data_IF_273889818465
#
_entry.id   IF_273889818465
#
_cell.length_a   1.000
_cell.length_b   1.000
_cell.length_c   1.000
_cell.angle_alpha   90.00
_cell.angle_beta   90.00
_cell.angle_gamma   90.00
#
_symmetry.space_group_name_H-M   'P 1'
#
loop_
_entity.id
_entity.type
_entity.pdbx_description
1 polymer ?
#
# COMPACT_ATOMS: atom_id res chain seq x y z
N UNK A 1 -11.40 -19.64 10.80
CA UNK A 1 -11.12 -18.92 10.33
C UNK A 1 -9.89 -18.95 10.13
N UNK A 2 -9.18 -19.17 8.43
CA UNK A 2 -8.13 -19.77 8.49
C UNK A 2 -6.68 -18.49 8.28
N UNK A 3 -5.52 -18.76 8.80
CA UNK A 3 -4.47 -17.75 9.39
C UNK A 3 -4.13 -16.86 7.87
N UNK A 4 -4.78 -17.98 6.91
CA UNK A 4 -4.01 -17.05 5.54
C UNK A 4 -4.77 -16.26 5.20
N UNK A 5 -6.46 -16.57 5.16
CA UNK A 5 -7.63 -15.22 5.33
C UNK A 5 -7.15 -14.30 6.42
N UNK A 6 -7.15 -14.02 6.90
CA UNK A 6 -6.50 -12.93 8.28
C UNK A 6 -5.61 -12.10 7.60
N UNK A 7 -4.69 -13.15 7.14
CA UNK A 7 -3.47 -12.30 6.77
C UNK A 7 -4.01 -11.55 4.93
N UNK A 8 -4.56 -12.32 4.63
CA UNK A 8 -5.02 -11.93 3.32
C UNK A 8 -6.12 -10.53 2.75
N UNK A 9 -7.10 -10.39 4.53
CA UNK A 9 -7.62 -9.38 4.87
C UNK A 9 -6.82 -7.82 5.34
N UNK A 10 -5.55 -8.47 6.24
CA UNK A 10 -4.41 -7.55 6.77
C UNK A 10 -3.61 -6.78 5.41
N UNK A 11 -3.44 -7.78 4.56
CA UNK A 11 -2.27 -7.18 3.37
C UNK A 11 -3.71 -6.00 2.32
N UNK A 12 -5.14 -6.59 2.33
CA UNK A 12 -5.87 -5.76 1.87
C UNK A 12 -6.13 -4.12 2.62
N UNK A 13 -6.39 -4.49 3.82
CA UNK A 13 -6.28 -3.40 4.88
C UNK A 13 -5.19 -2.71 4.44
N UNK A 14 -3.99 -3.30 4.21
CA UNK A 14 -2.82 -1.97 4.39
C UNK A 14 -2.67 -1.44 3.08
N UNK A 15 -2.99 -2.17 2.01
CA UNK A 15 -2.83 -1.81 0.55
C UNK A 15 -3.73 -0.69 0.57
N UNK A 16 -5.09 -0.53 1.26
CA UNK A 16 -6.43 0.36 0.72
C UNK A 16 -6.02 2.19 1.06
N UNK A 17 -6.23 2.62 0.17
CA UNK A 17 -5.92 4.25 0.64
C UNK A 17 -6.48 4.65 1.79
N UNK A 18 -5.86 5.99 2.66
CA UNK A 18 -5.98 5.87 3.77
C UNK A 18 -7.76 6.73 3.96
N UNK A 19 -8.13 7.27 2.46
CA UNK A 19 -9.54 7.63 2.42
C UNK A 19 -10.48 6.78 2.83
N UNK A 20 -9.92 5.61 1.77
CA UNK A 20 -10.42 4.01 2.09
C UNK A 20 -10.96 3.43 3.19
N UNK A 21 -9.92 3.05 4.19
CA UNK A 21 -10.00 2.93 5.62
C UNK A 21 -11.00 3.56 6.09
N UNK A 22 -10.64 5.23 5.96
CA UNK A 22 -11.32 6.16 6.91
C UNK A 22 -13.07 5.83 6.32
N UNK A 23 -13.50 5.37 5.09
CA UNK A 23 -15.00 4.92 4.77
C UNK A 23 -15.14 3.95 5.08
N UNK A 24 -14.86 2.74 5.41
CA UNK A 24 -14.59 1.33 5.76
C UNK A 24 -14.52 1.40 7.57
N UNK A 25 -13.80 2.18 7.91
CA UNK A 25 -14.08 2.73 9.67
C UNK A 25 -15.20 3.36 9.72
N UNK A 26 -15.58 4.48 9.35
CA UNK A 26 -16.53 5.16 9.21
C UNK A 26 -17.97 4.05 9.39
N UNK A 27 -18.01 3.27 8.66
CA UNK A 27 -18.90 2.34 8.41
C UNK A 27 -18.82 0.96 9.29
N UNK A 28 -17.76 0.46 9.85
CA UNK A 28 -17.54 -0.58 10.75
C UNK A 28 -17.96 -0.37 12.33
N UNK A 29 -17.58 1.19 12.46
CA UNK A 29 -17.05 1.70 13.55
C UNK A 29 -18.21 1.65 14.48
N UNK A 30 -19.45 2.51 13.83
CA UNK A 30 -20.57 2.60 14.25
C UNK A 30 -21.65 0.98 15.08
N UNK A 31 -21.59 0.25 13.63
CA UNK A 31 -21.73 -1.20 14.04
C UNK A 31 -21.20 -2.34 15.01
N UNK A 32 -19.91 -1.99 14.92
CA UNK A 32 -19.19 -2.36 16.48
C UNK A 32 -19.06 -2.15 17.74
N UNK A 33 -19.56 -0.47 17.89
CA UNK A 33 -19.71 0.31 18.58
C UNK A 33 -21.24 -0.16 19.25
N UNK A 34 -22.20 -0.50 18.49
CA UNK A 34 -23.46 -0.91 18.91
C UNK A 34 -23.80 -2.25 19.58
N UNK A 35 -22.19 -3.00 18.65
CA UNK A 35 -22.25 -4.67 19.36
C UNK A 35 -21.98 -4.81 20.78
N UNK A 36 -20.74 -3.35 20.89
CA UNK A 36 -19.90 -3.45 22.11
C UNK A 36 -20.74 -2.94 23.34
N UNK A 37 -21.45 -1.74 22.71
CA UNK A 37 -22.71 -1.24 23.70
C UNK A 37 -23.67 -2.90 24.35
N UNK A 38 -24.19 -3.36 23.25
CA UNK A 38 -25.33 -4.32 23.24
C UNK A 38 -24.75 -5.29 24.45
N UNK A 39 -23.49 -5.74 24.17
CA UNK A 39 -22.70 -6.30 25.00
C UNK A 39 -22.12 -6.12 26.68
N UNK A 40 -22.09 -4.95 26.56
CA UNK A 40 -21.79 -4.14 27.92
C UNK A 40 -22.89 -4.08 28.63
N UNK A 41 -24.11 -3.68 27.88
CA UNK A 41 -24.93 -3.29 28.30
C UNK A 41 -25.56 -4.65 29.19
N UNK A 42 -25.30 -5.58 28.20
CA UNK A 42 -25.88 -7.35 28.90
C UNK A 42 -25.33 -7.57 30.39
N UNK A 43 -24.02 -6.70 30.17
CA UNK A 43 -23.41 -7.44 31.58
C UNK A 43 -23.68 -6.41 32.94
N UNK A 44 -24.57 -7.14 34.02
CA UNK A 44 -25.10 -6.38 34.76
C UNK A 44 -24.23 -5.62 36.11
N UNK A 45 -22.86 -6.02 35.90
CA UNK A 45 -22.20 -5.75 36.47
C UNK A 45 -22.04 -4.09 36.37
N UNK A 46 -21.76 -3.82 35.25
CA UNK A 46 -21.27 -2.62 34.05
C UNK A 46 -22.75 -1.80 33.95
N UNK A 47 -23.69 -1.85 34.28
CA UNK A 47 -24.70 -1.39 33.87
C UNK A 47 -24.99 -0.53 35.00
N UNK A 48 -24.76 -0.46 36.36
CA UNK A 48 -24.50 0.94 37.62
C UNK A 48 -23.58 2.04 37.14
N UNK A 49 -22.54 1.51 36.25
CA UNK A 49 -21.07 2.29 36.00
C UNK A 49 -21.11 2.93 34.48
N UNK A 50 -21.98 4.27 34.25
CA UNK A 50 -22.22 4.52 32.59
C UNK A 50 -20.55 4.94 32.57
N UNK A 51 -20.16 5.49 33.44
CA UNK A 51 -18.47 5.95 33.26
C UNK A 51 -17.17 5.04 32.71
N UNK A 52 -18.01 3.72 33.71
CA UNK A 52 -16.83 2.53 33.34
C UNK A 52 -16.80 2.23 31.47
N UNK A 53 -18.46 1.94 31.51
CA UNK A 53 -18.59 1.59 29.76
C UNK A 53 -17.87 2.31 29.40
N UNK A 54 -18.00 3.71 29.34
CA UNK A 54 -17.62 4.95 28.06
C UNK A 54 -16.04 4.66 28.15
N UNK A 55 -15.44 4.45 29.39
CA UNK A 55 -13.98 4.30 29.41
C UNK A 55 -13.60 3.15 28.41
N UNK A 56 -14.51 1.79 29.08
CA UNK A 56 -14.05 0.93 28.51
C UNK A 56 -13.88 0.85 26.43
N UNK A 57 -15.28 1.35 26.06
CA UNK A 57 -15.49 1.95 24.77
C UNK A 57 -14.62 2.91 24.38
N UNK A 58 -13.66 3.90 25.23
CA UNK A 58 -12.58 5.00 24.74
C UNK A 58 -11.48 3.95 24.61
N UNK A 59 -10.98 3.32 25.33
CA UNK A 59 -9.95 2.33 25.48
C UNK A 59 -10.26 1.37 24.18
N UNK A 60 -10.85 0.56 23.84
CA UNK A 60 -11.36 -0.44 22.44
C UNK A 60 -11.19 0.84 21.18
N UNK A 61 -11.53 2.11 21.14
CA UNK A 61 -11.52 3.10 19.96
C UNK A 61 -10.48 3.38 20.30
N UNK A 62 -9.31 3.93 20.94
CA UNK A 62 -7.85 4.02 20.67
C UNK A 62 -7.15 2.52 20.52
N UNK A 63 -7.04 1.55 20.87
CA UNK A 63 -6.41 0.43 20.20
C UNK A 63 -6.88 -0.14 18.98
N UNK A 64 -8.15 0.57 18.80
CA UNK A 64 -8.37 -0.08 16.92
C UNK A 64 -7.87 1.26 16.35
N UNK A 65 -7.86 2.40 16.59
CA UNK A 65 -7.10 3.67 15.76
C UNK A 65 -5.82 3.88 15.88
N UNK A 66 -5.09 2.94 16.91
CA UNK A 66 -3.58 3.01 17.28
C UNK A 66 -2.97 1.80 16.46
N UNK A 67 -3.55 0.67 16.58
CA UNK A 67 -3.36 -1.06 15.18
C UNK A 67 -3.45 -0.14 14.07
N UNK A 68 -4.57 0.83 13.76
CA UNK A 68 -4.46 1.03 11.98
C UNK A 68 -3.17 1.73 12.02
N UNK A 69 -2.91 2.68 12.84
CA UNK A 69 -2.06 3.47 12.58
C UNK A 69 -0.51 2.72 12.25
N UNK A 70 -0.12 2.05 13.54
CA UNK A 70 0.78 0.90 13.58
C UNK A 70 0.95 0.26 12.80
N UNK A 71 -0.20 -0.19 12.01
CA UNK A 71 -0.12 -0.95 10.71
C UNK A 71 0.55 -0.08 9.49
N UNK A 72 0.29 0.99 9.38
CA UNK A 72 0.59 1.41 8.17
C UNK A 72 2.03 2.54 7.79
N UNK A 73 2.51 2.46 9.56
CA UNK A 73 4.42 2.63 9.98
C UNK A 73 4.87 1.48 9.77
N UNK A 74 4.38 0.30 10.45
CA UNK A 74 5.00 -0.78 10.31
C UNK A 74 5.29 -1.36 8.75
N UNK A 75 4.82 -0.53 7.86
CA UNK A 75 5.27 -0.97 6.12
C UNK A 75 6.20 -0.78 6.37
N UNK A 76 7.04 -2.04 6.11
CA UNK A 76 8.57 -1.68 6.00
C UNK A 76 9.06 -1.52 4.45
N UNK A 77 9.83 -0.82 4.06
CA UNK A 77 10.22 0.35 2.83
C UNK A 77 10.72 -1.13 1.96
N UNK A 78 11.03 -2.49 2.49
CA UNK A 78 10.78 -3.36 1.70
C UNK A 78 9.79 -3.73 0.63
N UNK A 79 8.32 -3.68 1.47
CA UNK A 79 7.05 -4.15 0.91
C UNK A 79 6.63 -2.67 0.17
N UNK A 80 6.81 -1.96 0.00
CA UNK A 80 6.69 -0.35 -0.52
C UNK A 80 7.65 -1.04 -1.87
N UNK A 81 8.43 -0.99 -1.61
CA UNK A 81 9.11 -1.66 -2.96
C UNK A 81 8.97 -2.75 -3.59
N UNK A 82 8.20 -3.79 -2.98
CA UNK A 82 7.65 -4.54 -3.88
C UNK A 82 6.39 -4.74 -4.33
N UNK A 83 5.81 -3.67 -3.68
CA UNK A 83 4.51 -3.44 -4.32
C UNK A 83 4.70 -2.29 -5.71
N UNK A 84 5.65 -1.25 -5.35
CA UNK A 84 6.10 -0.19 -6.19
C UNK A 84 6.67 -1.00 -7.64
N UNK A 85 7.27 -2.30 -7.33
CA UNK A 85 7.81 -2.58 -8.72
C UNK A 85 6.80 -3.74 -9.44
N UNK A 86 5.20 -4.35 -8.90
CA UNK A 86 4.09 -5.22 -9.55
C UNK A 86 3.35 -3.93 -9.94
N UNK A 87 2.96 -2.71 -9.49
CA UNK A 87 2.69 -1.95 -10.00
C UNK A 87 3.17 -0.93 -11.23
N UNK A 88 4.39 -0.36 -11.00
CA UNK A 88 5.15 0.20 -12.22
C UNK A 88 5.32 -0.81 -13.19
N UNK A 89 5.86 -2.03 -13.27
CA UNK A 89 6.60 -3.65 -14.30
C UNK A 89 4.41 -3.78 -14.69
N UNK A 90 3.55 -3.80 -14.15
CA UNK A 90 2.49 -3.69 -15.02
C UNK A 90 1.93 -2.64 -15.27
N UNK A 91 2.03 -1.80 -15.46
CA UNK A 91 1.81 -0.30 -16.23
C UNK A 91 2.69 0.03 -17.49
N UNK A 92 4.10 -0.37 -17.39
CA UNK A 92 4.99 -0.25 -18.25
C UNK A 92 4.96 -1.63 -19.47
N UNK A 93 4.19 -2.68 -19.04
CA UNK A 93 3.54 -3.88 -19.66
C UNK A 93 2.25 -2.98 -20.51
N UNK A 94 1.22 -2.69 -19.57
CA UNK A 94 0.17 -2.34 -20.48
C UNK A 94 -0.25 -1.50 -21.03
N UNK A 95 1.15 -0.52 -21.31
CA UNK A 95 1.36 0.56 -22.36
C UNK A 95 1.76 0.15 -23.81
N UNK A 96 2.24 -1.02 -23.57
CA UNK A 96 3.25 -1.26 -24.30
C UNK A 96 4.74 -0.43 -25.17
N UNK A 97 5.04 0.71 -24.63
CA UNK A 97 5.86 1.46 -23.98
C UNK A 97 6.42 1.33 -22.85
N UNK A 98 7.84 0.20 -23.33
CA UNK A 98 8.78 -0.62 -22.28
C UNK A 98 9.31 0.69 -21.50
N UNK A 99 8.73 2.27 -21.77
CA UNK A 99 9.83 3.01 -21.23
C UNK A 99 8.76 4.22 -20.46
N UNK A 100 8.91 5.09 -19.39
CA UNK A 100 8.37 6.12 -18.63
C UNK A 100 9.37 6.94 -18.29
N UNK A 101 8.84 8.08 -17.98
CA UNK A 101 9.55 8.67 -17.40
C UNK A 101 9.13 9.10 -15.68
N UNK A 102 9.76 9.38 -14.61
CA UNK A 102 9.21 9.29 -13.27
C UNK A 102 8.12 10.19 -12.66
N UNK A 103 7.80 11.31 -13.52
CA UNK A 103 7.34 11.99 -13.77
C UNK A 103 5.70 11.24 -14.35
N UNK A 104 5.89 10.69 -15.33
CA UNK A 104 4.80 10.04 -15.69
C UNK A 104 4.27 8.61 -14.36
N UNK A 105 5.33 7.96 -14.20
CA UNK A 105 5.28 7.18 -13.06
C UNK A 105 4.23 7.93 -12.01
N UNK A 106 4.76 8.73 -11.46
CA UNK A 106 4.30 9.47 -10.72
C UNK A 106 2.24 9.94 -10.54
N UNK A 107 2.45 9.98 -11.73
CA UNK A 107 1.00 10.91 -11.86
C UNK A 107 -0.03 9.67 -12.15
N UNK A 108 0.65 8.47 -12.40
CA UNK A 108 -0.02 7.26 -12.61
C UNK A 108 0.21 5.99 -11.93
N UNK A 109 0.78 6.23 -11.40
CA UNK A 109 0.88 4.71 -10.29
C UNK A 109 1.06 5.14 -8.78
N UNK A 110 1.61 6.65 -8.36
CA UNK A 110 1.40 6.93 -7.09
C UNK A 110 2.36 8.31 -6.96
N UNK A 111 1.57 9.87 -6.86
CA UNK A 111 2.49 10.55 -6.84
C UNK A 111 3.26 10.87 -5.93
N UNK A 112 3.33 10.11 -4.82
CA UNK A 112 4.09 10.25 -3.66
C UNK A 112 5.21 9.79 -3.87
N UNK A 113 5.67 8.84 -4.99
CA UNK A 113 6.84 8.37 -5.18
C UNK A 113 8.35 9.29 -5.36
N UNK A 114 9.39 9.54 -4.76
CA UNK A 114 10.39 10.24 -4.75
C UNK A 114 11.38 9.99 -5.94
N UNK A 115 12.37 10.66 -6.81
CA UNK A 115 13.15 9.98 -7.58
C UNK A 115 13.64 9.11 -7.09
N UNK A 116 14.84 9.22 -5.55
CA UNK A 116 15.75 8.29 -4.49
C UNK A 116 14.62 7.09 -4.84
N UNK A 117 13.13 7.10 -4.61
CA UNK A 117 12.55 5.68 -4.44
C UNK A 117 12.56 5.11 -5.29
N UNK A 118 12.14 5.48 -6.98
CA UNK A 118 12.37 5.35 -8.34
C UNK A 118 13.57 4.55 -8.52
N UNK A 119 14.74 5.16 -8.27
CA UNK A 119 15.89 5.22 -8.36
C UNK A 119 16.49 3.55 -7.67
N UNK A 120 16.22 3.80 -6.08
CA UNK A 120 16.60 2.28 -5.63
C UNK A 120 15.54 1.49 -5.86
N UNK A 121 14.36 1.11 -6.52
CA UNK A 121 13.62 0.49 -6.91
C UNK A 121 14.32 -0.48 -8.38
N UNK A 122 14.97 0.61 -9.35
CA UNK A 122 16.15 -0.20 -10.34
C UNK A 122 17.05 -0.82 -9.77
N UNK A 123 17.89 0.32 -8.35
CA UNK A 123 18.49 -0.62 -8.57
C UNK A 123 18.52 -2.21 -7.18
N UNK A 124 17.65 -2.15 -7.06
CA UNK A 124 17.20 -3.77 -6.48
C UNK A 124 16.23 -4.41 -6.93
N UNK A 125 15.48 -4.37 -8.46
CA UNK A 125 15.48 -5.04 -9.59
C UNK A 125 15.98 -4.92 -10.62
N UNK A 126 17.50 -4.88 -10.94
CA UNK A 126 17.98 -5.05 -12.15
C UNK A 126 17.76 -5.43 -13.13
N UNK A 127 17.55 -6.64 -12.92
CA UNK A 127 16.63 -7.71 -14.02
C UNK A 127 15.31 -7.29 -14.73
N UNK A 128 14.51 -6.56 -14.30
CA UNK A 128 13.33 -6.30 -14.60
C UNK A 128 13.40 -4.84 -15.30
N UNK A 129 14.44 -4.08 -14.36
CA UNK A 129 14.34 -2.33 -14.71
C UNK A 129 15.65 -1.93 -14.74
N UNK A 130 15.48 -0.88 -15.83
CA UNK A 130 16.51 -0.23 -16.55
C UNK A 130 15.98 0.85 -16.08
N UNK A 131 17.18 1.70 -16.03
CA UNK A 131 17.46 3.39 -16.59
C UNK A 131 17.22 3.84 -17.62
N UNK A 132 16.79 4.77 -17.98
CA UNK A 132 16.51 5.66 -19.58
C UNK A 132 16.24 7.14 -19.46
N UNK A 133 16.83 7.79 -20.26
CA UNK A 133 16.51 9.20 -20.71
C UNK A 133 15.49 9.61 -21.42
N UNK A 134 14.46 10.08 -20.62
CA UNK A 134 13.97 10.51 -22.32
C UNK A 134 14.05 11.81 -22.96
N UNK A 135 14.23 11.56 -24.36
CA UNK A 135 14.74 12.36 -25.35
C UNK A 135 14.22 14.09 -25.06
N UNK A 136 12.66 13.99 -24.96
CA UNK A 136 12.11 15.04 -24.55
C UNK A 136 11.71 15.75 -23.13
N UNK A 137 13.57 16.26 -23.00
CA UNK A 137 13.08 17.31 -21.50
C UNK A 137 14.47 16.92 -20.94
N UNK A 138 15.14 15.65 -21.15
CA UNK A 138 16.58 15.32 -20.70
C UNK A 138 15.96 14.56 -19.27
N UNK A 139 14.54 14.05 -19.10
CA UNK A 139 14.59 13.78 -17.79
C UNK A 139 14.78 12.43 -17.50
N UNK A 140 15.35 11.41 -15.92
CA UNK A 140 15.06 10.38 -15.97
C UNK A 140 13.80 9.83 -15.90
N UNK A 141 13.86 8.59 -16.06
CA UNK A 141 12.64 7.42 -16.60
C UNK A 141 13.44 6.17 -16.16
N UNK A 142 12.52 5.32 -16.09
CA UNK A 142 12.35 3.57 -16.01
C UNK A 142 12.08 2.74 -17.43
N UNK A 143 12.78 1.65 -17.30
CA UNK A 143 12.44 0.82 -18.81
C UNK A 143 12.48 -0.45 -18.18
N UNK A 144 11.49 -1.23 -18.88
CA UNK A 144 11.52 -2.85 -19.05
C UNK A 144 12.90 -3.04 -19.61
N UNK A 145 13.38 -4.12 -18.83
CA UNK A 145 14.81 -4.59 -19.93
C UNK A 145 14.08 -5.74 -20.38
N UNK A 146 14.02 -5.62 -21.76
CA UNK A 146 14.09 -6.72 -22.50
C UNK A 146 15.07 -7.46 -22.26
N UNK A 147 14.71 -8.82 -22.11
CA UNK A 147 16.07 -9.80 -22.12
C UNK A 147 16.07 -10.04 -23.48
N UNK A 148 17.02 -9.58 -24.37
CA UNK A 148 17.63 -9.57 -25.68
C UNK A 148 18.32 -11.08 -25.74
N UNK A 149 17.51 -11.69 -26.04
CA UNK A 149 17.94 -12.85 -26.94
C UNK A 149 19.20 -12.44 -27.41
N UNK A 150 20.54 -12.89 -26.98
CA UNK A 150 21.96 -12.78 -27.68
C UNK A 150 21.63 -13.01 -29.51
N UNK A 151 21.56 -12.14 -30.20
CA UNK A 151 21.77 -12.32 -31.57
C UNK A 151 21.73 -10.84 -31.87
N UNK A 152 23.08 -10.94 -32.83
CA UNK A 152 23.66 -10.02 -33.39
C UNK A 152 23.84 -7.94 -33.52
N UNK A 153 25.18 -7.83 -32.68
CA UNK A 153 26.12 -7.45 -33.60
C UNK A 153 27.17 -8.15 -33.77
N UNK A 154 28.10 -7.77 -34.83
CA UNK A 154 28.50 -6.56 -35.79
C UNK A 154 28.50 -7.33 -37.39
N UNK A 155 28.27 -6.27 -38.04
CA UNK A 155 29.35 -5.77 -39.04
C UNK A 155 29.57 -4.87 -40.14
N UNK A 156 30.28 -4.09 -40.27
CA UNK A 156 30.64 -3.15 -41.25
C UNK A 156 29.96 -1.82 -41.85
#
# INVERSE_FOLDING_TARGET
>A
MNIKEVRSMVDMIRDADSKELIIVSLFLLPLLLGAWLGFLNSLDFLDQHDGLKFMIVFILLILYVGGLIYMKIADTQKDKLKRARYHVETRLKKRGGHRASFDAIRNEVNETYSDDFLKKLIELNPEIFGTCTIKKGKKPGITLVTVESEDTQPVA
#
